data_IF_474906352834
#
_entry.id   IF_474906352834
#
_cell.length_a   1.000
_cell.length_b   1.000
_cell.length_c   1.000
_cell.angle_alpha   90.00
_cell.angle_beta   90.00
_cell.angle_gamma   90.00
#
_symmetry.space_group_name_H-M   'P 1'
#
loop_
_entity.id
_entity.type
_entity.pdbx_description
1 polymer ?
#
# COMPACT_ATOMS: atom_id res chain seq x y z
N UNK A 1 -1.71 -1.07 35.78
CA UNK A 1 -0.28 -0.57 36.06
C UNK A 1 -0.13 -1.51 35.89
N UNK A 2 -0.40 -3.01 37.07
CA UNK A 2 0.47 -4.28 36.90
C UNK A 2 0.67 -5.18 35.36
N UNK A 3 -0.77 -4.68 34.60
CA UNK A 3 -0.51 -5.97 33.04
C UNK A 3 0.66 -4.62 32.32
N UNK A 4 1.18 -3.46 32.58
CA UNK A 4 2.27 -3.07 31.35
C UNK A 4 3.19 -3.47 31.93
N UNK A 5 3.50 -3.38 32.97
CA UNK A 5 4.77 -4.13 34.10
C UNK A 5 5.05 -5.20 33.48
N UNK A 6 4.17 -6.28 33.44
CA UNK A 6 4.66 -7.77 32.71
C UNK A 6 4.70 -7.75 31.55
N UNK A 7 3.75 -7.21 30.79
CA UNK A 7 4.43 -6.87 29.28
C UNK A 7 5.67 -6.23 28.89
N UNK A 8 6.15 -5.47 29.80
CA UNK A 8 7.29 -4.97 29.51
C UNK A 8 8.20 -5.69 29.75
N UNK A 9 8.27 -6.41 30.54
CA UNK A 9 9.13 -7.38 31.66
C UNK A 9 9.41 -8.58 30.42
N UNK A 10 7.84 -8.98 29.48
CA UNK A 10 7.91 -10.09 28.61
C UNK A 10 8.55 -9.64 27.43
N UNK A 11 8.49 -8.57 27.17
CA UNK A 11 9.04 -7.72 25.93
C UNK A 11 11.07 -7.96 26.33
N UNK A 12 11.21 -7.30 27.18
CA UNK A 12 12.94 -7.80 27.65
C UNK A 12 13.41 -9.19 27.55
N UNK A 13 12.46 -10.01 28.27
CA UNK A 13 12.63 -11.49 28.01
C UNK A 13 13.19 -11.87 26.47
N UNK A 14 11.99 -11.23 26.29
CA UNK A 14 11.84 -12.11 24.33
C UNK A 14 13.08 -11.45 23.69
N UNK A 15 13.89 -10.12 23.65
CA UNK A 15 14.56 -9.83 23.59
C UNK A 15 16.22 -10.45 23.99
N UNK A 16 16.19 -11.16 25.56
CA UNK A 16 17.21 -11.21 26.01
C UNK A 16 17.42 -12.78 25.32
N UNK A 17 16.45 -13.63 24.75
CA UNK A 17 16.27 -14.65 24.67
C UNK A 17 16.59 -15.09 23.05
N UNK A 18 16.59 -13.95 22.19
CA UNK A 18 17.78 -13.65 20.99
C UNK A 18 18.67 -14.02 20.86
N UNK A 19 19.18 -13.46 22.01
CA UNK A 19 21.26 -13.17 22.25
C UNK A 19 21.57 -14.73 23.32
N UNK A 20 20.57 -14.73 24.42
CA UNK A 20 20.73 -15.64 25.41
C UNK A 20 20.01 -16.94 25.48
N UNK A 21 20.76 -17.96 26.10
CA UNK A 21 19.83 -19.58 25.68
C UNK A 21 18.76 -19.72 27.06
N UNK A 22 18.79 -18.30 28.25
CA UNK A 22 18.12 -18.32 28.98
C UNK A 22 17.92 -16.72 29.74
N UNK A 23 16.68 -16.36 29.90
CA UNK A 23 16.51 -15.23 31.01
C UNK A 23 15.47 -15.40 32.09
N UNK A 24 15.62 -14.53 32.55
CA UNK A 24 14.80 -14.04 33.88
C UNK A 24 14.27 -12.29 34.13
N UNK A 25 13.18 -12.39 34.68
CA UNK A 25 12.98 -11.13 35.02
C UNK A 25 13.72 -10.70 36.03
N UNK A 26 14.12 -11.31 37.12
CA UNK A 26 14.49 -11.04 38.61
C UNK A 26 13.09 -10.91 39.49
N UNK A 27 13.02 -9.60 40.41
CA UNK A 27 12.07 -10.22 41.09
C UNK A 27 11.47 -9.11 40.52
N UNK A 28 9.90 -8.71 40.42
CA UNK A 28 9.05 -7.90 39.44
C UNK A 28 8.23 -7.57 40.67
N UNK A 29 8.54 -6.29 40.73
CA UNK A 29 7.60 -5.93 42.05
C UNK A 29 5.55 -4.77 40.81
N UNK A 30 4.81 -5.88 41.15
CA UNK A 30 3.50 -5.18 41.11
C UNK A 30 2.97 -4.07 41.35
N UNK A 31 2.57 -3.30 40.90
CA UNK A 31 1.12 -2.17 42.04
C UNK A 31 0.53 -2.64 42.62
N UNK A 32 0.22 -4.60 42.79
CA UNK A 32 -0.50 -4.72 43.76
C UNK A 32 0.23 -5.04 45.60
N UNK A 33 1.56 -5.02 45.38
CA UNK A 33 2.07 -5.31 46.22
C UNK A 33 2.98 -6.96 45.57
N UNK A 34 2.65 -7.87 45.21
CA UNK A 34 2.65 -9.03 44.83
C UNK A 34 4.60 -8.97 44.17
N UNK A 35 5.30 -9.84 44.39
CA UNK A 35 6.14 -9.96 43.89
C UNK A 35 6.78 -11.37 42.58
N UNK A 36 6.82 -10.84 41.26
CA UNK A 36 7.03 -12.44 40.24
C UNK A 36 7.91 -12.63 39.97
N UNK A 37 9.03 -13.53 39.74
CA UNK A 37 9.84 -13.93 39.05
C UNK A 37 9.90 -14.68 38.04
N UNK A 38 9.91 -14.25 36.71
CA UNK A 38 9.69 -15.53 35.57
C UNK A 38 11.12 -15.53 34.54
N UNK A 39 11.22 -16.77 34.69
CA UNK A 39 12.20 -16.98 34.03
C UNK A 39 12.15 -18.29 32.74
N UNK A 40 12.63 -18.23 31.86
CA UNK A 40 12.02 -18.65 30.53
C UNK A 40 13.68 -19.23 29.71
N UNK A 41 13.35 -20.32 29.36
CA UNK A 41 14.66 -20.51 28.25
C UNK A 41 14.23 -20.39 27.08
N UNK A 42 15.05 -20.73 25.84
CA UNK A 42 15.07 -20.48 24.34
C UNK A 42 14.04 -21.64 23.95
N UNK A 43 14.00 -22.86 24.92
CA UNK A 43 13.31 -24.40 23.96
C UNK A 43 11.59 -23.70 24.62
N UNK A 44 11.81 -22.93 25.73
CA UNK A 44 10.45 -23.12 26.27
C UNK A 44 9.68 -22.16 25.60
N UNK A 45 10.49 -20.74 25.24
CA UNK A 45 9.96 -19.77 24.17
C UNK A 45 9.67 -20.25 22.92
N UNK A 46 10.55 -20.93 22.03
CA UNK A 46 10.04 -21.83 21.15
C UNK A 46 8.73 -22.19 21.10
N UNK A 47 8.92 -22.94 22.19
CA UNK A 47 7.44 -23.81 22.13
C UNK A 47 6.09 -22.91 22.10
N UNK A 48 6.39 -21.59 23.07
CA UNK A 48 5.10 -20.48 23.39
C UNK A 48 4.74 -20.47 21.84
N UNK A 49 5.91 -19.59 20.93
CA UNK A 49 5.87 -19.40 19.11
C UNK A 49 5.00 -20.69 18.21
N UNK A 50 5.31 -21.71 18.53
CA UNK A 50 4.69 -22.91 18.43
C UNK A 50 3.40 -23.18 18.27
N UNK A 51 3.30 -22.48 19.88
CA UNK A 51 1.47 -23.00 20.78
C UNK A 51 0.93 -21.95 19.62
N UNK A 52 1.29 -21.26 19.98
CA UNK A 52 0.54 -19.56 19.20
C UNK A 52 0.31 -19.46 17.60
N UNK A 53 1.40 -20.31 17.02
CA UNK A 53 0.98 -20.84 15.44
C UNK A 53 1.42 -19.83 14.74
N UNK A 54 2.86 -18.99 15.21
CA UNK A 54 3.46 -18.05 14.52
C UNK A 54 4.23 -18.53 13.24
N UNK A 55 5.04 -19.84 13.24
CA UNK A 55 5.41 -20.11 11.96
C UNK A 55 3.99 -20.30 11.02
N UNK A 56 3.30 -21.10 11.46
CA UNK A 56 1.84 -21.10 10.63
C UNK A 56 1.83 -20.00 9.86
N UNK A 57 1.70 -19.13 10.80
CA UNK A 57 1.00 -17.36 9.77
C UNK A 57 1.99 -16.75 9.39
N UNK A 58 3.26 -17.14 9.48
CA UNK A 58 4.65 -16.63 8.66
C UNK A 58 4.50 -17.45 7.33
N UNK A 59 4.65 -18.75 6.99
CA UNK A 59 4.01 -19.52 6.12
C UNK A 59 2.86 -19.37 5.30
N UNK A 60 1.85 -19.01 5.82
CA UNK A 60 0.20 -18.44 5.33
C UNK A 60 0.90 -17.25 4.65
N UNK A 61 1.35 -16.04 4.92
CA UNK A 61 1.79 -15.00 4.63
C UNK A 61 2.69 -15.09 3.22
N UNK A 62 3.81 -15.72 3.64
CA UNK A 62 5.15 -16.05 2.80
C UNK A 62 4.42 -16.70 1.20
N UNK A 63 3.39 -17.17 1.17
CA UNK A 63 2.87 -18.42 0.32
C UNK A 63 1.69 -17.39 -0.20
N UNK A 64 0.96 -16.53 0.09
CA UNK A 64 0.23 -15.24 -0.18
C UNK A 64 0.97 -14.03 -0.92
N UNK A 65 2.52 -13.76 -0.45
CA UNK A 65 3.41 -12.77 -1.45
C UNK A 65 3.70 -13.57 -2.55
N UNK A 66 4.01 -14.89 -2.73
CA UNK A 66 5.00 -15.94 -3.58
C UNK A 66 3.82 -15.95 -4.95
N UNK A 67 2.48 -16.44 -4.33
CA UNK A 67 1.11 -16.34 -5.27
C UNK A 67 1.15 -15.08 -6.05
N UNK A 68 1.14 -14.22 -5.19
CA UNK A 68 1.29 -12.49 -6.14
C UNK A 68 2.09 -11.96 -6.69
N UNK A 69 2.87 -12.33 -6.57
CA UNK A 69 4.34 -12.20 -6.94
C UNK A 69 4.36 -13.30 -8.14
N UNK A 70 3.82 -14.57 -8.10
CA UNK A 70 3.51 -15.53 -9.27
C UNK A 70 2.35 -15.23 -10.63
N UNK A 71 1.19 -14.13 -10.08
CA UNK A 71 0.68 -13.86 -11.19
C UNK A 71 1.10 -12.26 -11.88
N UNK A 72 1.94 -11.61 -10.93
CA UNK A 72 2.66 -10.70 -12.02
C UNK A 72 3.92 -10.99 -12.80
N UNK A 73 4.18 -12.86 -12.83
CA UNK A 73 4.94 -13.31 -13.92
C UNK A 73 6.62 -13.56 -12.98
N UNK A 74 6.72 -13.51 -11.21
CA UNK A 74 7.73 -13.45 -11.20
C UNK A 74 7.78 -15.13 -10.57
N UNK A 75 9.09 -15.98 -10.28
CA UNK A 75 8.80 -16.83 -10.04
C UNK A 75 9.88 -17.28 -8.63
N UNK A 76 9.90 -17.85 -7.62
CA UNK A 76 10.15 -18.06 -6.27
C UNK A 76 11.86 -17.78 -6.70
N UNK A 77 12.16 -18.73 -7.79
CA UNK A 77 13.51 -18.89 -8.07
C UNK A 77 14.27 -17.54 -8.33
N UNK A 78 13.67 -16.71 -8.74
CA UNK A 78 14.15 -15.04 -9.32
C UNK A 78 14.63 -14.48 -7.98
N UNK A 79 14.02 -14.63 -6.77
CA UNK A 79 14.41 -14.17 -5.29
C UNK A 79 15.87 -14.12 -4.54
N UNK A 80 16.31 -13.61 -5.63
CA UNK A 80 17.60 -13.45 -4.93
C UNK A 80 18.40 -13.13 -3.40
N UNK A 81 17.82 -12.69 -2.74
CA UNK A 81 17.63 -12.12 -1.40
C UNK A 81 16.27 -11.70 -0.86
N UNK A 82 16.34 -12.29 0.74
CA UNK A 82 15.59 -11.77 1.65
C UNK A 82 16.10 -11.30 2.97
N UNK A 83 15.96 -10.00 2.86
CA UNK A 83 16.50 -9.01 4.32
C UNK A 83 15.44 -9.19 5.14
N UNK A 84 16.16 -9.45 6.56
CA UNK A 84 15.13 -9.86 7.36
C UNK A 84 15.69 -8.50 8.44
N UNK A 85 14.13 -7.82 8.67
CA UNK A 85 14.45 -6.45 9.47
C UNK A 85 13.86 -6.53 10.36
N UNK A 86 13.99 -5.18 11.38
CA UNK A 86 13.04 -5.36 12.59
C UNK A 86 13.40 -6.47 14.04
N UNK A 87 13.23 -5.93 15.21
CA UNK A 87 13.91 -6.87 15.85
C UNK A 87 13.64 -7.80 16.54
N UNK A 88 12.00 -8.63 15.92
CA UNK A 88 11.85 -9.54 15.91
C UNK A 88 12.85 -10.65 14.94
N UNK A 89 13.29 -10.29 13.71
CA UNK A 89 13.96 -10.64 13.09
C UNK A 89 14.99 -11.60 13.79
N UNK A 90 15.30 -11.11 14.96
CA UNK A 90 16.69 -11.54 15.64
C UNK A 90 16.12 -12.82 16.47
N UNK A 91 15.24 -13.28 16.17
CA UNK A 91 14.77 -14.90 16.77
C UNK A 91 15.38 -15.74 16.36
N UNK A 92 16.36 -17.01 17.05
CA UNK A 92 16.65 -17.74 15.55
C UNK A 92 15.80 -18.73 15.12
N UNK A 93 14.82 -18.82 16.14
CA UNK A 93 13.71 -19.81 15.71
C UNK A 93 13.10 -19.37 14.13
N UNK A 94 12.83 -18.18 14.26
CA UNK A 94 12.55 -17.64 13.02
C UNK A 94 13.07 -17.38 11.78
N UNK A 95 14.70 -16.88 12.32
CA UNK A 95 15.92 -17.26 10.95
C UNK A 95 15.78 -18.48 10.52
N UNK A 96 15.91 -19.35 11.49
CA UNK A 96 16.32 -21.24 11.22
C UNK A 96 14.99 -21.13 9.92
N UNK A 97 13.76 -20.54 10.64
CA UNK A 97 12.53 -20.94 9.77
C UNK A 97 12.57 -20.29 8.37
N UNK A 98 13.02 -19.15 8.03
CA UNK A 98 13.04 -18.89 6.75
C UNK A 98 14.10 -18.69 5.98
N UNK A 99 15.51 -19.58 6.82
CA UNK A 99 16.21 -20.51 6.34
C UNK A 99 15.86 -21.23 5.59
N UNK A 100 15.42 -22.10 6.47
CA UNK A 100 14.86 -23.39 5.89
C UNK A 100 13.69 -23.31 4.40
N UNK A 101 12.93 -22.61 4.45
CA UNK A 101 12.49 -22.06 3.27
C UNK A 101 12.64 -21.31 2.30
N UNK A 102 13.61 -20.82 2.12
CA UNK A 102 14.36 -20.06 1.06
C UNK A 102 15.60 -20.20 1.10
N UNK A 103 16.29 -20.78 1.62
CA UNK A 103 17.88 -21.54 1.80
C UNK A 103 18.66 -20.63 2.69
N UNK A 104 19.90 -20.78 3.50
CA UNK A 104 20.27 -20.03 4.17
C UNK A 104 21.23 -18.83 3.55
N UNK A 105 21.56 -18.88 2.45
CA UNK A 105 22.30 -18.51 1.14
C UNK A 105 21.38 -16.92 0.49
N UNK A 106 20.28 -17.12 0.68
CA UNK A 106 19.57 -16.48 0.39
C UNK A 106 18.85 -14.82 1.67
N UNK A 107 19.30 -15.32 2.89
CA UNK A 107 18.42 -14.97 4.03
C UNK A 107 19.82 -13.97 4.27
N UNK A 108 19.23 -12.78 4.53
CA UNK A 108 20.19 -11.82 5.18
C UNK A 108 20.08 -11.60 6.23
N UNK A 109 20.66 -11.15 7.45
CA UNK A 109 20.85 -10.63 8.18
C UNK A 109 21.36 -9.46 8.90
N UNK A 110 21.85 -8.67 7.50
CA UNK A 110 22.52 -7.52 8.13
C UNK A 110 21.62 -6.42 8.80
N UNK A 111 22.54 -6.05 10.02
CA UNK A 111 21.56 -4.87 10.43
C UNK A 111 20.37 -4.76 10.80
N UNK A 112 19.57 -5.56 10.95
CA UNK A 112 18.21 -5.54 11.05
C UNK A 112 17.71 -4.42 11.50
N UNK A 113 17.88 -3.90 12.79
CA UNK A 113 17.62 -2.97 13.40
C UNK A 113 17.51 -1.52 13.86
N UNK A 114 18.62 -1.03 12.65
CA UNK A 114 18.52 -0.04 11.95
C UNK A 114 18.91 -0.10 10.46
N UNK A 115 18.47 -0.75 10.10
CA UNK A 115 18.49 -0.90 8.27
C UNK A 115 17.19 0.15 7.58
N UNK A 116 16.13 0.54 8.28
CA UNK A 116 15.22 0.97 8.12
C UNK A 116 15.43 2.83 8.38
N UNK A 117 16.45 3.35 9.64
CA UNK A 117 17.02 4.00 9.60
C UNK A 117 17.95 4.69 8.65
N UNK A 118 18.81 3.86 7.86
CA UNK A 118 19.56 3.57 6.65
C UNK A 118 19.23 3.66 5.44
N UNK A 119 18.39 3.15 5.18
CA UNK A 119 17.75 3.17 4.14
C UNK A 119 16.71 4.49 4.10
N UNK A 120 16.09 5.50 5.11
CA UNK A 120 15.76 7.04 5.04
C UNK A 120 17.13 7.59 5.07
N UNK A 121 18.03 7.52 5.50
CA UNK A 121 19.13 8.56 5.22
C UNK A 121 19.87 8.28 3.46
N UNK A 122 20.14 6.89 3.52
CA UNK A 122 20.53 6.98 1.73
C UNK A 122 19.05 7.29 0.49
N UNK A 123 17.82 7.47 0.90
CA UNK A 123 17.25 8.34 0.26
C UNK A 123 17.15 9.94 0.59
N UNK A 124 17.25 10.17 1.47
CA UNK A 124 17.64 11.88 1.71
C UNK A 124 19.06 12.27 0.71
N UNK A 125 20.10 11.23 1.05
CA UNK A 125 21.19 11.81 0.40
C UNK A 125 21.42 11.66 -1.35
N UNK A 126 20.09 11.30 -1.89
CA UNK A 126 19.48 11.19 -3.24
C UNK A 126 19.67 9.98 -3.62
N UNK A 127 20.26 8.50 -3.02
CA UNK A 127 20.27 7.32 -3.30
C UNK A 127 19.15 7.25 -4.39
N UNK A 128 18.69 6.87 -5.26
CA UNK A 128 17.65 6.47 -6.50
C UNK A 128 17.02 5.20 -6.20
N UNK A 129 15.67 5.71 -5.84
CA UNK A 129 14.92 4.24 -5.34
C UNK A 129 14.07 3.58 -6.23
N UNK A 130 14.04 2.21 -6.53
CA UNK A 130 13.16 1.57 -7.72
C UNK A 130 12.43 1.01 -6.36
N UNK A 131 11.09 2.12 -7.00
CA UNK A 131 9.22 1.30 -6.06
C UNK A 131 8.49 1.68 -7.16
N UNK A 132 7.43 1.02 -7.17
CA UNK A 132 6.29 0.71 -7.69
C UNK A 132 4.85 1.48 -7.07
N UNK A 133 4.35 2.46 -7.75
CA UNK A 133 3.02 2.23 -7.52
C UNK A 133 2.11 1.09 -6.87
N UNK A 134 1.05 1.53 -5.86
CA UNK A 134 0.72 0.05 -5.48
C UNK A 134 -1.26 0.10 -5.88
N UNK A 135 -1.68 1.11 -6.27
CA UNK A 135 -2.97 0.77 -6.39
C UNK A 135 -2.91 1.90 -8.22
N UNK A 136 -4.17 1.12 -8.66
CA UNK A 136 -4.83 1.66 -9.90
C UNK A 136 -5.41 2.88 -9.73
N UNK A 137 -4.42 4.13 -10.92
CA UNK A 137 -5.62 5.59 -10.68
C UNK A 137 -6.16 5.23 -11.99
N UNK A 138 -7.55 6.14 -11.99
CA UNK A 138 -8.36 6.16 -13.28
C UNK A 138 -8.93 7.60 -13.37
N UNK A 139 -9.33 8.15 -14.25
CA UNK A 139 -10.10 9.24 -14.73
C UNK A 139 -11.50 9.25 -14.55
N UNK A 140 -12.59 9.75 -14.40
CA UNK A 140 -13.68 9.43 -14.84
C UNK A 140 -14.24 10.74 -15.68
N UNK A 141 -14.73 9.98 -16.73
CA UNK A 141 -15.06 10.95 -17.89
C UNK A 141 -16.77 10.65 -18.21
N UNK A 142 -17.22 11.23 -18.78
CA UNK A 142 -18.91 10.94 -19.74
C UNK A 142 -18.69 9.95 -20.59
N UNK A 143 -19.15 9.26 -20.48
CA UNK A 143 -19.33 8.54 -22.13
C UNK A 143 -20.38 8.76 -22.77
N UNK A 144 -20.28 9.60 -24.48
CA UNK A 144 -21.01 10.20 -24.93
C UNK A 144 -22.05 8.91 -25.06
N UNK A 145 -21.54 7.46 -25.30
CA UNK A 145 -22.81 6.67 -26.28
C UNK A 145 -23.76 6.32 -25.28
N UNK A 146 -23.36 6.01 -23.97
CA UNK A 146 -24.19 5.54 -22.51
C UNK A 146 -24.78 6.79 -21.70
N UNK A 147 -23.97 7.86 -22.12
CA UNK A 147 -24.51 9.30 -20.92
C UNK A 147 -24.22 8.79 -19.48
N UNK A 148 -23.53 8.14 -18.93
CA UNK A 148 -22.96 7.44 -18.30
C UNK A 148 -21.91 7.69 -17.87
N UNK A 149 -21.23 7.88 -16.16
CA UNK A 149 -19.81 7.64 -16.00
C UNK A 149 -18.78 6.40 -16.12
N UNK A 150 -18.23 6.67 -16.73
CA UNK A 150 -17.32 5.24 -16.68
C UNK A 150 -15.69 6.01 -16.13
N UNK A 151 -15.05 5.27 -16.09
CA UNK A 151 -13.21 5.24 -15.76
C UNK A 151 -12.34 5.14 -16.81
N UNK A 152 -11.71 5.66 -16.60
CA UNK A 152 -10.52 4.74 -17.75
C UNK A 152 -9.04 4.97 -16.65
N UNK A 153 -8.32 4.10 -17.04
CA UNK A 153 -7.38 3.87 -16.00
C UNK A 153 -6.40 4.79 -16.72
N UNK A 154 -5.29 5.00 -15.90
CA UNK A 154 -4.36 6.21 -16.31
C UNK A 154 -2.55 5.70 -15.85
N UNK A 155 -2.96 5.12 -14.76
CA UNK A 155 -1.71 4.45 -13.71
C UNK A 155 -2.29 2.91 -12.89
N UNK A 156 -1.79 1.86 -14.30
CA UNK A 156 -1.55 0.86 -13.26
C UNK A 156 -0.88 0.42 -11.80
N UNK A 157 -1.32 -0.54 -11.12
CA UNK A 157 -0.44 -0.52 -10.51
C UNK A 157 0.82 -1.51 -10.36
N UNK A 158 1.77 -1.74 -10.17
CA UNK A 158 2.70 -1.82 -10.38
C UNK A 158 3.50 -1.07 -11.59
N UNK A 159 3.39 0.29 -11.74
CA UNK A 159 3.63 1.03 -12.11
C UNK A 159 5.46 1.85 -12.06
N UNK A 160 6.33 1.17 -12.15
CA UNK A 160 7.51 1.90 -11.94
C UNK A 160 7.74 3.66 -11.61
N UNK A 161 8.49 4.00 -10.91
CA UNK A 161 8.63 5.53 -10.89
C UNK A 161 9.76 5.69 -10.88
N UNK A 162 10.11 6.79 -10.92
CA UNK A 162 9.99 7.89 -11.79
C UNK A 162 9.92 7.77 -13.23
N UNK A 163 9.07 8.43 -14.03
CA UNK A 163 8.81 7.61 -15.66
C UNK A 163 9.43 8.63 -16.22
N UNK A 164 9.98 7.88 -17.54
CA UNK A 164 11.26 9.29 -18.35
C UNK A 164 10.19 9.17 -19.11
N UNK A 165 8.66 8.64 -19.49
CA UNK A 165 7.92 8.40 -20.75
C UNK A 165 6.49 8.51 -20.15
N UNK A 166 5.83 9.76 -20.98
CA UNK A 166 4.34 9.77 -20.34
C UNK A 166 3.76 8.25 -20.47
N UNK A 167 3.01 7.54 -18.98
CA UNK A 167 2.75 6.48 -18.42
C UNK A 167 0.83 6.58 -19.22
N UNK A 168 0.32 7.82 -19.50
CA UNK A 168 -1.39 7.78 -20.82
C UNK A 168 -0.36 8.88 -21.12
N UNK A 169 -1.84 9.61 -22.18
CA UNK A 169 -1.88 10.32 -22.88
C UNK A 169 -3.35 10.26 -23.35
N UNK A 170 -4.21 11.71 -22.99
CA UNK A 170 -5.37 11.54 -23.26
C UNK A 170 -5.65 13.31 -23.93
N UNK A 171 -7.12 12.75 -24.84
CA UNK A 171 -7.53 14.18 -25.57
C UNK A 171 -8.92 14.67 -24.90
N UNK A 172 -8.88 15.76 -23.78
CA UNK A 172 -9.63 16.09 -23.74
C UNK A 172 -10.48 17.19 -24.26
N UNK A 173 -11.93 16.75 -24.19
CA UNK A 173 -13.16 17.60 -24.69
C UNK A 173 -13.98 18.30 -24.17
N UNK A 174 -14.65 19.42 -24.23
CA UNK A 174 -15.59 20.00 -23.45
C UNK A 174 -17.02 18.82 -23.98
N UNK A 175 -17.92 19.20 -22.87
CA UNK A 175 -18.94 18.67 -22.69
C UNK A 175 -20.40 19.47 -23.41
N UNK A 176 -20.09 20.91 -23.71
CA UNK A 176 -20.93 21.72 -23.58
C UNK A 176 -20.31 23.08 -24.86
N UNK A 177 -20.87 23.77 -25.36
CA UNK A 177 -20.07 24.83 -26.00
C UNK A 177 -20.13 26.07 -24.85
N UNK A 178 -18.90 26.71 -24.85
CA UNK A 178 -18.60 27.50 -24.17
C UNK A 178 -17.85 27.68 -23.29
N UNK A 179 -17.76 25.81 -22.80
CA UNK A 179 -16.73 25.72 -21.63
C UNK A 179 -15.44 26.16 -21.82
N UNK A 180 -15.63 26.88 -20.38
CA UNK A 180 -14.01 28.05 -19.86
C UNK A 180 -13.22 26.55 -19.08
N UNK A 181 -13.53 26.26 -18.26
CA UNK A 181 -12.59 25.27 -17.14
C UNK A 181 -13.12 23.56 -17.42
N UNK A 182 -12.16 22.76 -17.64
CA UNK A 182 -12.60 21.14 -17.82
C UNK A 182 -11.60 20.64 -16.82
N UNK A 183 -12.74 20.29 -16.02
CA UNK A 183 -11.54 19.41 -14.75
C UNK A 183 -11.57 17.72 -14.96
N UNK A 184 -10.52 17.19 -14.23
CA UNK A 184 -10.05 15.94 -14.26
C UNK A 184 -10.11 15.60 -12.74
N UNK A 185 -11.38 14.44 -12.44
CA UNK A 185 -11.40 13.84 -11.52
C UNK A 185 -11.13 12.50 -11.31
N UNK A 186 -9.59 12.19 -10.76
CA UNK A 186 -8.89 11.42 -10.28
C UNK A 186 -9.07 10.53 -9.09
N UNK A 187 -9.55 8.91 -9.55
CA UNK A 187 -9.54 8.33 -8.29
C UNK A 187 -8.85 7.52 -8.58
N UNK A 188 -8.23 6.98 -7.25
CA UNK A 188 -7.63 5.54 -6.99
C UNK A 188 -8.51 4.43 -6.74
N UNK A 189 -8.28 3.36 -7.67
CA UNK A 189 -9.11 2.18 -7.69
C UNK A 189 -8.31 1.15 -6.65
N UNK A 190 -8.78 0.89 -5.25
CA UNK A 190 -8.86 -0.61 -4.60
C UNK A 190 -8.87 -1.80 -5.38
N UNK A 191 -8.72 -2.78 -5.42
CA UNK A 191 -8.44 -4.20 -5.89
C UNK A 191 -9.24 -4.67 -4.67
N UNK A 192 -10.49 -4.91 -4.37
CA UNK A 192 -11.60 -5.81 -3.71
C UNK A 192 -10.69 -7.41 -3.36
N UNK A 193 -9.94 -7.62 -4.44
CA UNK A 193 -9.88 -8.91 -4.57
C UNK A 193 -8.99 -9.81 -3.79
N UNK A 194 -8.08 -9.07 -3.05
CA UNK A 194 -6.97 -9.55 -1.36
C UNK A 194 -7.68 -9.32 -0.04
N UNK A 195 -9.13 -9.46 -0.13
CA UNK A 195 -9.49 -9.72 1.02
C UNK A 195 -10.08 -11.28 1.03
N UNK A 196 -9.32 -11.99 1.26
CA UNK A 196 -9.70 -13.79 1.51
C UNK A 196 -10.71 -14.28 2.65
N UNK A 197 -11.79 -13.11 2.28
CA UNK A 197 -13.22 -13.87 2.64
C UNK A 197 -14.28 -13.13 1.36
N UNK A 198 -14.85 -14.39 1.10
CA UNK A 198 -15.66 -14.65 -0.09
C UNK A 198 -17.37 -13.75 0.91
N UNK A 199 -17.01 -12.87 1.35
CA UNK A 199 -18.28 -12.20 1.68
C UNK A 199 -18.90 -10.51 1.01
N UNK A 200 -18.10 -10.34 0.10
CA UNK A 200 -17.77 -8.73 -0.89
C UNK A 200 -19.14 -8.15 -1.16
N UNK A 201 -20.31 -8.58 -0.90
CA UNK A 201 -21.83 -7.99 -1.01
C UNK A 201 -22.81 -7.75 0.15
N UNK A 202 -21.72 -8.09 0.86
CA UNK A 202 -22.50 -8.20 1.94
C UNK A 202 -21.78 -6.52 3.42
N UNK A 203 -23.08 -6.01 3.73
CA UNK A 203 -23.06 -5.15 4.98
C UNK A 203 -23.40 -5.66 5.55
N UNK A 204 -22.94 -5.37 7.05
CA UNK A 204 -23.60 -5.06 7.94
C UNK A 204 -24.23 -3.48 8.89
N UNK A 205 -25.87 -3.71 9.00
CA UNK A 205 -26.29 -2.14 8.78
C UNK A 205 -27.48 -2.56 10.30
N UNK A 206 -27.23 -2.00 11.57
CA UNK A 206 -27.20 -2.14 12.54
C UNK A 206 -28.81 -0.93 12.71
N UNK A 207 -29.75 -1.80 13.03
CA UNK A 207 -31.08 -1.16 13.08
C UNK A 207 -30.98 -0.12 14.36
N UNK A 208 -32.35 0.78 14.90
CA UNK A 208 -32.30 1.60 16.12
C UNK A 208 -32.32 0.95 17.39
N UNK A 209 -32.34 -0.34 16.98
CA UNK A 209 -32.41 -1.09 18.26
C UNK A 209 -30.98 -2.08 18.58
N UNK A 210 -29.87 -1.59 17.88
CA UNK A 210 -28.73 -2.37 18.04
C UNK A 210 -27.89 -3.81 17.21
N UNK A 211 -29.89 -4.41 16.46
CA UNK A 211 -29.31 -5.89 16.41
C UNK A 211 -28.54 -5.49 14.66
N UNK A 212 -27.47 -6.21 14.45
CA UNK A 212 -26.84 -6.01 13.34
C UNK A 212 -27.75 -6.93 12.34
N UNK A 213 -28.07 -6.38 10.94
CA UNK A 213 -28.35 -6.83 9.89
C UNK A 213 -27.76 -6.98 9.01
N UNK A 214 -27.38 -8.23 8.41
CA UNK A 214 -26.83 -8.48 7.15
C UNK A 214 -27.40 -8.49 5.90
N UNK A 215 -26.88 -7.61 4.91
CA UNK A 215 -27.85 -6.82 3.94
C UNK A 215 -26.72 -7.51 2.62
N UNK A 216 -27.23 -7.96 1.29
CA UNK A 216 -26.25 -8.15 0.50
C UNK A 216 -26.56 -6.47 -0.63
N UNK A 217 -24.84 -6.00 -0.76
CA UNK A 217 -25.31 -4.89 -1.77
C UNK A 217 -25.15 -5.42 -3.14
N UNK A 218 -25.85 -4.66 -3.93
CA UNK A 218 -25.91 -4.86 -5.45
C UNK A 218 -24.97 -4.24 -6.25
N UNK A 219 -23.90 -5.20 -6.76
CA UNK A 219 -23.07 -4.99 -7.54
C UNK A 219 -22.42 -3.80 -8.15
N UNK A 220 -23.62 -3.04 -8.36
CA UNK A 220 -23.16 -1.62 -8.63
C UNK A 220 -22.60 -0.78 -7.43
N UNK A 221 -23.07 -0.98 -6.06
CA UNK A 221 -22.62 -0.24 -5.48
C UNK A 221 -21.15 -0.36 -4.51
N UNK A 222 -20.79 -2.01 -4.94
CA UNK A 222 -19.75 -2.42 -5.18
C UNK A 222 -18.78 -1.77 -5.78
N UNK A 223 -19.01 -1.95 -7.09
CA UNK A 223 -18.38 -0.93 -7.81
C UNK A 223 -17.91 0.48 -7.93
N UNK A 224 -18.57 0.96 -6.95
CA UNK A 224 -19.00 2.22 -7.02
C UNK A 224 -17.87 2.57 -5.70
N UNK A 225 -17.96 1.72 -4.43
CA UNK A 225 -16.79 1.49 -3.24
C UNK A 225 -15.42 1.28 -3.86
N UNK A 226 -15.25 0.59 -4.38
CA UNK A 226 -14.06 0.56 -5.40
C UNK A 226 -13.21 1.85 -5.72
N UNK A 227 -14.00 2.96 -6.24
CA UNK A 227 -13.05 4.09 -6.50
C UNK A 227 -13.20 5.29 -4.90
N UNK A 228 -11.95 5.62 -4.59
CA UNK A 228 -11.97 6.92 -4.06
C UNK A 228 -11.29 8.05 -5.20
N UNK A 229 -12.27 9.23 -5.05
CA UNK A 229 -12.03 10.50 -5.14
C UNK A 229 -10.45 11.12 -4.35
N UNK A 230 -9.77 11.28 -5.47
CA UNK A 230 -8.28 11.38 -4.59
C UNK A 230 -8.15 13.24 -4.65
N UNK A 231 -8.59 13.85 -5.49
CA UNK A 231 -8.15 14.78 -5.82
C UNK A 231 -10.10 15.93 -5.81
N UNK A 232 -10.65 15.57 -4.61
CA UNK A 232 -12.11 16.27 -4.29
C UNK A 232 -11.69 17.42 -4.34
N UNK A 233 -11.01 17.59 -3.10
CA UNK A 233 -10.52 19.09 -2.13
C UNK A 233 -9.93 19.95 -3.36
N UNK A 234 -9.22 19.51 -4.07
CA UNK A 234 -8.25 20.21 -5.32
C UNK A 234 -8.10 20.15 -6.54
N UNK A 235 -9.29 19.86 -7.04
CA UNK A 235 -9.79 19.39 -8.58
C UNK A 235 -9.05 20.40 -9.18
N UNK A 236 -8.06 19.32 -10.65
CA UNK A 236 -7.30 20.14 -11.57
C UNK A 236 -8.46 20.25 -12.53
N UNK A 237 -7.95 22.26 -12.86
CA UNK A 237 -8.59 22.14 -13.85
C UNK A 237 -8.02 22.89 -14.98
N UNK A 238 -8.41 22.53 -16.63
CA UNK A 238 -8.04 23.19 -17.51
C UNK A 238 -8.52 24.22 -18.39
N UNK A 239 -7.78 25.63 -18.10
CA UNK A 239 -8.66 26.41 -18.83
C UNK A 239 -8.93 26.83 -20.15
N UNK A 240 -9.55 26.92 -20.82
CA UNK A 240 -9.84 27.33 -22.00
C UNK A 240 -9.88 28.71 -22.50
N UNK A 241 -8.92 28.92 -23.22
CA UNK A 241 -9.32 30.90 -24.33
C UNK A 241 -8.72 30.85 -25.09
N UNK A 242 -9.07 30.77 -26.27
CA UNK A 242 -11.07 31.38 -26.41
C UNK A 242 -11.97 29.85 -25.77
N UNK A 243 -13.39 30.00 -25.17
CA UNK A 243 -13.80 29.28 -24.90
C UNK A 243 -14.04 27.80 -25.80
N UNK A 244 -14.04 26.61 -24.99
CA UNK A 244 -13.97 25.60 -26.17
C UNK A 244 -15.80 25.50 -26.68
N UNK A 245 -15.40 23.87 -27.85
CA UNK A 245 -16.81 23.63 -28.37
C UNK A 245 -16.90 21.79 -28.08
N UNK A 246 -18.33 21.77 -27.74
CA UNK A 246 -18.79 20.74 -27.42
C UNK A 246 -17.76 19.72 -28.46
N UNK A 247 -17.47 18.25 -27.80
CA UNK A 247 -17.05 17.33 -28.89
C UNK A 247 -16.10 17.48 -29.34
N UNK A 248 -15.33 18.75 -29.80
CA UNK A 248 -13.66 19.41 -30.70
C UNK A 248 -12.53 18.60 -29.40
N UNK A 249 -11.83 18.46 -29.54
CA UNK A 249 -10.72 18.09 -29.24
C UNK A 249 -9.70 19.74 -28.76
N UNK A 250 -9.57 19.68 -27.25
CA UNK A 250 -9.11 20.97 -26.81
C UNK A 250 -8.02 21.04 -26.09
N UNK A 251 -7.94 19.67 -25.52
CA UNK A 251 -6.19 19.84 -25.14
C UNK A 251 -5.88 18.16 -24.74
N UNK A 252 -4.37 18.01 -25.38
CA UNK A 252 -4.01 17.09 -25.09
C UNK A 252 -3.12 16.79 -23.51
N UNK A 253 -3.42 15.65 -22.83
CA UNK A 253 -2.72 15.72 -21.41
C UNK A 253 -1.37 14.45 -21.29
N UNK A 254 -0.36 14.51 -21.53
CA UNK A 254 0.54 13.61 -20.82
C UNK A 254 0.94 13.52 -19.24
N UNK A 255 0.40 12.30 -18.31
CA UNK A 255 0.39 12.08 -17.52
C UNK A 255 1.75 11.24 -16.80
N UNK A 256 2.36 11.79 -16.29
CA UNK A 256 4.03 11.30 -15.52
C UNK A 256 4.37 11.01 -13.94
N UNK A 257 5.01 10.30 -13.22
CA UNK A 257 4.99 10.05 -11.85
C UNK A 257 6.31 10.67 -11.80
N UNK A 258 6.97 11.70 -11.15
CA UNK A 258 7.89 11.91 -10.43
C UNK A 258 8.63 11.01 -9.36
N UNK A 259 10.38 11.25 -9.01
CA UNK A 259 10.70 10.75 -7.85
C UNK A 259 10.26 10.78 -6.92
N UNK A 260 9.22 11.39 -6.22
CA UNK A 260 8.57 11.74 -5.39
C UNK A 260 7.09 11.31 -5.12
N UNK A 261 6.92 9.86 -6.18
CA UNK A 261 5.68 9.64 -6.11
C UNK A 261 4.23 10.68 -6.46
N UNK A 262 4.36 11.71 -7.35
CA UNK A 262 3.53 12.50 -7.46
C UNK A 262 3.33 12.61 -8.99
N UNK A 263 1.73 12.02 -9.03
CA UNK A 263 0.92 12.30 -10.55
C UNK A 263 1.38 13.71 -10.92
N UNK A 264 1.67 13.64 -12.26
CA UNK A 264 2.48 15.07 -12.72
C UNK A 264 1.41 14.89 -14.09
N UNK A 265 1.21 16.07 -14.68
CA UNK A 265 0.45 16.75 -15.71
C UNK A 265 1.29 17.64 -16.73
N UNK A 266 1.44 17.37 -18.08
CA UNK A 266 1.73 18.16 -19.12
C UNK A 266 0.71 18.56 -19.90
N UNK A 267 0.06 19.91 -19.96
CA UNK A 267 -1.15 19.86 -20.61
C UNK A 267 -0.96 20.92 -21.91
N UNK A 268 -1.33 20.51 -22.98
CA UNK A 268 -1.14 21.21 -24.26
C UNK A 268 -2.73 21.92 -24.69
N UNK A 269 -2.64 23.04 -25.03
CA UNK A 269 -4.02 23.01 -25.82
C UNK A 269 -3.87 23.49 -26.77
N UNK A 270 -5.21 22.56 -27.72
CA UNK A 270 -5.00 21.60 -29.44
C UNK A 270 -5.46 23.35 -30.35
N UNK A 271 -6.07 23.95 -29.74
CA UNK A 271 -6.01 25.07 -30.41
C UNK A 271 -5.60 26.13 -30.65
N UNK A 272 -4.93 26.60 -29.88
CA UNK A 272 -3.76 27.54 -29.24
C UNK A 272 -2.18 27.36 -29.50
N UNK A 273 -2.19 25.86 -29.62
CA UNK A 273 -1.27 25.11 -30.18
C UNK A 273 -0.17 25.46 -28.39
N UNK A 274 -0.15 26.48 -27.40
CA UNK A 274 0.48 26.85 -26.11
C UNK A 274 0.12 25.42 -25.47
N UNK A 275 1.58 24.97 -23.98
CA UNK A 275 1.38 24.32 -23.27
C UNK A 275 1.06 25.28 -22.26
N UNK A 276 -0.26 24.74 -21.01
CA UNK A 276 -0.95 25.72 -20.65
C UNK A 276 -0.41 25.01 -18.89
N UNK A 277 0.13 24.26 -18.77
CA UNK A 277 0.71 23.30 -18.50
C UNK A 277 1.83 22.69 -18.22
N UNK A 278 2.92 22.71 -17.55
CA UNK A 278 4.18 21.91 -17.47
C UNK A 278 4.37 21.35 -16.61
N UNK A 279 4.94 19.61 -16.33
CA UNK A 279 5.14 18.69 -15.20
C UNK A 279 4.62 19.31 -13.38
N UNK A 280 3.25 19.88 -13.68
CA UNK A 280 2.11 20.30 -13.04
C UNK A 280 1.87 18.86 -12.08
N UNK A 281 2.31 19.17 -10.85
CA UNK A 281 1.67 18.15 -9.41
C UNK A 281 0.33 17.62 -9.23
N UNK A 282 -0.52 16.81 -9.33
CA UNK A 282 -2.15 16.81 -9.73
C UNK A 282 -2.22 16.26 -8.05
N UNK A 283 -1.56 15.15 -7.78
CA UNK A 283 -1.99 13.79 -6.82
C UNK A 283 -0.75 13.62 -6.36
N UNK A 284 -0.29 13.12 -5.00
CA UNK A 284 0.54 12.22 -4.54
C UNK A 284 -0.13 10.54 -4.61
N UNK A 285 0.56 9.50 -4.99
CA UNK A 285 0.20 8.33 -5.20
C UNK A 285 0.66 7.81 -4.13
N UNK A 286 -0.16 6.63 -3.91
CA UNK A 286 0.42 5.65 -2.30
C UNK A 286 1.13 4.27 -2.99
#
# INVERSE_FOLDING_TARGET
QSSNQILSACERLKESLSIHEKSSTGDLQLGNGATINLSVNRDEFETILIQNHLFTEIDHLLRNVLNQAKEKGYSEDQIQSVLMIGGSSLIPSVQQHLQHFFGSQRVELNRPLDAVARGAALFAAGAGILDHIRHDYAIRYLDPSTRQYAFHKIVPSGTPYPTTEPIARLTIKASHNGQQKLGMSIFEVRDHQQSSFSQENIELIFDPQGCARIVELPVRQVQERAYFYVNEHSPTFLTANPPAEANIPRFEVAFHIDSQKRLTITARDLQTGITILENQPVIRLT
#
